data_IF_595502259549
#
_entry.id   IF_595502259549
#
_cell.length_a   1.000
_cell.length_b   1.000
_cell.length_c   1.000
_cell.angle_alpha   90.00
_cell.angle_beta   90.00
_cell.angle_gamma   90.00
#
_symmetry.space_group_name_H-M   'P 1'
#
loop_
_entity.id
_entity.type
_entity.pdbx_description
1 polymer ?
#
# COMPACT_ATOMS: atom_id res chain seq x y z
N UNK A 1 23.19 16.00 18.48
CA UNK A 1 22.47 15.48 17.27
C UNK A 1 22.26 16.29 16.45
N UNK A 2 21.46 16.73 16.43
CA UNK A 2 20.47 18.29 15.20
C UNK A 2 21.47 19.11 15.54
N UNK A 3 21.98 20.27 16.57
CA UNK A 3 22.70 20.78 17.27
C UNK A 3 24.09 20.43 16.81
N UNK A 4 24.77 19.36 16.73
CA UNK A 4 26.36 19.39 16.81
C UNK A 4 26.77 19.24 15.17
N UNK A 5 25.26 18.65 14.31
CA UNK A 5 25.58 18.55 13.04
C UNK A 5 24.88 19.78 11.83
N UNK A 6 24.53 21.33 12.89
CA UNK A 6 23.69 22.45 12.51
C UNK A 6 22.52 22.13 11.65
N UNK A 7 22.23 21.35 12.18
CA UNK A 7 20.45 20.71 11.39
C UNK A 7 19.58 21.68 12.48
N UNK A 8 18.45 22.34 11.70
CA UNK A 8 17.80 22.83 12.38
C UNK A 8 16.23 22.00 12.29
N UNK A 9 15.42 21.83 13.39
CA UNK A 9 14.02 21.41 13.00
C UNK A 9 13.20 22.23 12.70
N UNK A 10 12.07 21.89 11.72
CA UNK A 10 11.48 23.47 11.58
C UNK A 10 9.98 23.38 12.26
N UNK A 11 10.03 23.67 13.33
CA UNK A 11 9.06 23.78 14.67
C UNK A 11 7.10 23.88 14.08
N UNK A 12 6.93 24.59 12.82
CA UNK A 12 5.82 24.88 12.00
C UNK A 12 5.39 22.98 11.47
N UNK A 13 6.56 22.64 11.44
CA UNK A 13 6.38 21.11 10.37
C UNK A 13 6.80 19.76 11.58
N UNK A 14 6.92 20.33 12.87
CA UNK A 14 7.63 19.44 13.85
C UNK A 14 5.71 18.83 14.68
N UNK A 15 5.73 17.88 14.77
CA UNK A 15 4.74 17.79 16.30
C UNK A 15 5.45 16.75 17.23
N UNK A 16 5.19 17.23 18.42
CA UNK A 16 6.06 16.27 19.45
C UNK A 16 5.00 15.90 20.46
N UNK A 17 5.10 14.83 21.25
CA UNK A 17 4.21 14.11 22.66
C UNK A 17 2.74 13.62 21.57
N UNK A 18 2.51 13.22 20.45
CA UNK A 18 1.27 12.65 19.43
C UNK A 18 1.32 11.18 20.02
N UNK A 19 -0.19 11.00 20.02
CA UNK A 19 -0.52 9.40 20.06
C UNK A 19 -0.78 8.78 19.00
N UNK A 20 -0.91 10.12 17.85
CA UNK A 20 -0.97 9.18 16.51
C UNK A 20 -0.59 10.45 15.51
N UNK A 21 0.36 10.16 14.95
CA UNK A 21 0.96 10.83 13.96
C UNK A 21 0.96 10.90 12.43
N UNK A 22 1.24 11.21 11.46
CA UNK A 22 0.59 10.83 9.99
C UNK A 22 2.50 10.92 9.69
N UNK A 23 2.86 9.52 9.05
CA UNK A 23 4.54 10.05 8.72
C UNK A 23 4.62 8.77 7.23
N UNK A 24 5.27 9.52 6.50
CA UNK A 24 5.42 8.85 4.72
C UNK A 24 4.32 8.04 4.38
N UNK A 25 2.96 8.90 4.19
CA UNK A 25 1.79 8.12 4.44
C UNK A 25 1.09 7.22 4.52
N UNK A 26 1.90 6.83 5.57
CA UNK A 26 0.79 6.04 7.09
C UNK A 26 0.71 7.06 7.98
N UNK A 27 0.02 6.16 9.03
CA UNK A 27 -0.58 6.90 10.41
C UNK A 27 0.21 5.81 11.33
N UNK A 28 0.83 6.64 11.96
CA UNK A 28 1.06 5.56 12.92
C UNK A 28 0.87 5.77 14.23
N UNK A 29 0.47 5.04 15.29
CA UNK A 29 -0.15 4.85 16.87
C UNK A 29 0.20 4.02 17.61
N UNK A 30 -0.77 3.90 18.72
CA UNK A 30 -0.07 2.86 19.76
C UNK A 30 -0.98 1.80 19.18
N UNK A 31 -2.04 1.56 18.43
CA UNK A 31 -2.37 0.26 17.92
C UNK A 31 -1.78 -0.21 16.56
N UNK A 32 -0.51 0.53 16.06
CA UNK A 32 0.11 0.06 15.03
C UNK A 32 0.02 1.17 14.00
N UNK A 33 0.36 0.22 12.38
CA UNK A 33 0.47 1.20 11.06
C UNK A 33 -0.67 1.26 10.52
N UNK A 34 -1.64 2.33 10.10
CA UNK A 34 -2.31 2.06 9.22
C UNK A 34 -2.16 3.11 7.78
N UNK A 35 -3.14 2.94 6.60
CA UNK A 35 -2.97 3.74 5.70
C UNK A 35 -3.53 4.95 6.19
N UNK A 36 -3.09 6.19 5.48
CA UNK A 36 -3.81 7.58 5.64
C UNK A 36 -5.37 7.34 4.88
N UNK A 37 -6.35 8.06 5.48
CA UNK A 37 -7.71 8.21 5.21
C UNK A 37 -7.89 8.84 3.78
N UNK A 38 -7.09 9.60 3.69
CA UNK A 38 -6.83 10.67 2.36
C UNK A 38 -6.87 9.89 1.10
N UNK A 39 -5.73 8.79 1.74
CA UNK A 39 -5.18 8.16 0.67
C UNK A 39 -6.24 6.91 0.47
N UNK A 40 -6.74 6.93 1.03
CA UNK A 40 -7.82 5.11 1.13
C UNK A 40 -9.21 6.18 0.23
N UNK A 41 -9.83 7.38 0.68
CA UNK A 41 -10.51 8.14 0.15
C UNK A 41 -9.95 7.98 -1.70
N UNK A 42 -8.58 8.57 -1.88
CA UNK A 42 -8.35 8.99 -3.32
C UNK A 42 -8.37 7.58 -4.14
N UNK A 43 -8.32 6.52 -3.94
CA UNK A 43 -8.03 5.36 -3.96
C UNK A 43 -9.63 5.03 -4.56
N UNK A 44 -10.62 5.42 -3.62
CA UNK A 44 -11.47 4.48 -4.16
C UNK A 44 -12.51 5.04 -4.51
N UNK A 45 -12.05 6.47 -4.87
CA UNK A 45 -12.72 7.67 -6.06
C UNK A 45 -11.83 7.91 -7.32
N UNK A 46 -10.97 6.46 -7.67
CA UNK A 46 -10.12 6.17 -8.62
C UNK A 46 -10.92 6.23 -9.79
N UNK A 47 -10.45 6.82 -10.83
CA UNK A 47 -11.11 6.51 -11.75
C UNK A 47 -10.81 5.44 -12.77
N UNK A 48 -11.52 4.44 -13.66
CA UNK A 48 -10.76 3.63 -14.55
C UNK A 48 -10.04 4.08 -15.52
N UNK A 49 -8.90 3.67 -15.06
CA UNK A 49 -7.55 4.05 -15.71
C UNK A 49 -8.09 3.71 -17.42
N UNK A 50 -8.16 4.85 -18.49
CA UNK A 50 -8.28 4.37 -20.09
C UNK A 50 -6.85 4.37 -20.42
N UNK A 51 -5.28 4.49 -19.93
CA UNK A 51 -4.49 4.44 -20.70
C UNK A 51 -3.19 3.53 -19.55
N UNK A 52 -2.39 2.80 -20.08
CA UNK A 52 -0.84 2.36 -19.40
C UNK A 52 -0.37 3.26 -18.20
N UNK A 53 -0.15 4.32 -18.71
CA UNK A 53 0.36 5.62 -17.69
C UNK A 53 -0.56 6.23 -16.39
N UNK A 54 -1.86 5.96 -16.48
CA UNK A 54 -3.14 5.76 -15.65
C UNK A 54 -2.73 4.43 -15.00
N UNK A 55 -2.87 3.31 -15.49
CA UNK A 55 -2.35 1.99 -14.55
C UNK A 55 -1.18 1.96 -13.66
N UNK A 56 0.01 2.51 -14.47
CA UNK A 56 1.39 2.64 -13.83
C UNK A 56 1.05 3.54 -12.51
N UNK A 57 0.38 4.37 -12.57
CA UNK A 57 -0.14 5.64 -11.73
C UNK A 57 -0.97 4.45 -10.54
N UNK A 58 -1.80 3.86 -10.70
CA UNK A 58 -3.01 3.39 -9.48
C UNK A 58 -1.78 2.07 -9.54
N UNK A 59 -1.20 1.52 -10.00
CA UNK A 59 -0.57 0.24 -9.13
C UNK A 59 0.64 0.94 -8.48
N UNK A 60 1.66 2.02 -8.84
CA UNK A 60 1.85 2.44 -7.62
C UNK A 60 1.72 2.51 -6.56
N UNK A 61 0.26 3.36 -6.02
CA UNK A 61 -0.15 3.28 -5.10
C UNK A 61 -0.80 2.38 -4.80
N UNK A 62 -1.36 1.44 -5.23
CA UNK A 62 -1.81 0.32 -4.67
C UNK A 62 -0.64 -0.51 -4.11
N UNK A 63 0.31 -0.54 -4.94
CA UNK A 63 2.01 -1.49 -4.78
C UNK A 63 2.27 -0.84 -3.66
N UNK A 64 2.20 0.42 -3.19
CA UNK A 64 2.97 0.97 -1.90
C UNK A 64 2.32 0.98 -0.76
N UNK A 65 0.73 0.30 -0.84
CA UNK A 65 -0.06 -0.30 0.41
C UNK A 65 0.14 -2.31 0.01
N UNK A 66 0.22 -2.32 -0.39
CA UNK A 66 0.36 -3.78 -1.24
C UNK A 66 0.27 -4.51 0.29
N UNK A 67 1.16 -4.53 1.38
CA UNK A 67 1.53 -4.98 2.84
C UNK A 67 -0.06 -5.31 4.00
N UNK A 68 -1.45 -4.38 3.31
CA UNK A 68 -2.22 -4.31 4.00
C UNK A 68 -3.23 -5.15 3.11
N UNK A 69 -2.94 -5.63 1.99
CA UNK A 69 -3.79 -6.72 1.57
C UNK A 69 -3.31 -7.69 1.08
N UNK A 70 -4.27 -8.65 1.42
CA UNK A 70 -3.86 -10.27 1.33
C UNK A 70 -3.95 -10.53 -0.25
N UNK A 71 -2.69 -11.39 -0.49
CA UNK A 71 -2.46 -12.12 -2.07
C UNK A 71 -2.69 -10.62 -2.23
N UNK A 72 -1.88 -9.70 -3.02
CA UNK A 72 -2.05 -8.72 -3.35
C UNK A 72 -1.48 -8.79 -4.73
N UNK A 73 -0.31 -9.60 -5.19
CA UNK A 73 -0.04 -10.33 -6.25
C UNK A 73 -0.82 -10.76 -7.54
N UNK A 74 -1.47 -11.83 -6.87
CA UNK A 74 -2.55 -12.53 -7.70
C UNK A 74 -3.78 -11.76 -7.91
N UNK A 75 -4.21 -10.67 -7.18
CA UNK A 75 -5.50 -9.77 -7.28
C UNK A 75 -4.91 -8.66 -8.27
N UNK A 76 -3.43 -8.15 -8.06
CA UNK A 76 -2.95 -7.17 -8.85
C UNK A 76 -3.05 -7.58 -10.82
N UNK A 77 -2.79 -9.12 -10.95
CA UNK A 77 -2.22 -9.74 -11.97
C UNK A 77 -3.24 -9.77 -13.29
N UNK A 78 -4.28 -9.27 -13.56
CA UNK A 78 -5.17 -8.84 -14.46
C UNK A 78 -4.85 -7.55 -15.03
N UNK A 79 -4.29 -7.10 -14.15
CA UNK A 79 -3.89 -4.96 -14.21
C UNK A 79 -2.40 -4.83 -14.74
N UNK A 80 -2.09 -5.60 -14.24
CA UNK A 80 -0.36 -5.72 -14.23
C UNK A 80 -0.22 -6.21 -15.92
N UNK A 81 -1.14 -7.24 -16.54
CA UNK A 81 -1.14 -7.58 -17.85
C UNK A 81 -1.65 -6.35 -18.81
N UNK A 82 -2.16 -5.25 -18.64
CA UNK A 82 -2.31 -4.43 -19.53
C UNK A 82 -1.52 -3.40 -19.32
N UNK A 83 0.11 -3.87 -18.62
CA UNK A 83 1.22 -3.12 -18.91
C UNK A 83 2.17 -3.73 -20.12
N UNK A 84 1.65 -4.91 -20.62
CA UNK A 84 2.83 -5.66 -21.52
C UNK A 84 2.52 -5.00 -23.13
N UNK A 85 3.47 -5.18 -24.02
CA UNK A 85 3.49 -4.50 -25.19
C UNK A 85 1.89 -4.33 -26.23
N UNK A 86 1.18 -5.67 -25.70
CA UNK A 86 -0.08 -5.24 -26.66
C UNK A 86 -0.78 -4.08 -26.72
N UNK A 87 -2.12 -3.93 -27.39
CA UNK A 87 -2.69 -3.29 -27.60
C UNK A 87 -3.50 -2.78 -25.86
N UNK A 88 -3.21 -1.54 -25.27
CA UNK A 88 -3.86 -0.72 -24.13
C UNK A 88 -5.25 -1.56 -24.65
N UNK A 89 -6.24 -2.32 -23.78
CA UNK A 89 -7.42 -3.32 -23.78
C UNK A 89 -8.09 -3.06 -22.09
N UNK A 90 -9.17 -2.32 -21.49
CA UNK A 90 -9.09 -2.38 -20.85
C UNK A 90 -10.66 -3.40 -21.04
N UNK A 91 -10.36 -5.28 -19.81
CA UNK A 91 -10.47 -6.15 -19.70
C UNK A 91 -12.19 -6.23 -18.67
N UNK A 92 -12.63 -7.16 -18.50
CA UNK A 92 -13.30 -7.06 -17.41
C UNK A 92 -13.05 -8.04 -16.33
N UNK A 93 -11.87 -7.93 -16.55
CA UNK A 93 -11.40 -9.42 -15.53
C UNK A 93 -10.15 -8.04 -15.16
N UNK A 94 -9.75 -7.07 -15.10
CA UNK A 94 -8.72 -5.82 -15.15
C UNK A 94 -9.86 -4.95 -14.23
N UNK A 95 -11.18 -4.72 -14.63
CA UNK A 95 -11.90 -4.26 -13.73
C UNK A 95 -12.42 -4.76 -12.70
N UNK A 96 -12.91 -6.04 -12.43
CA UNK A 96 -13.29 -6.77 -10.96
C UNK A 96 -11.84 -6.89 -10.00
N UNK A 97 -10.64 -6.88 -11.29
CA UNK A 97 -9.30 -6.90 -10.36
C UNK A 97 -9.45 -5.32 -9.59
N UNK A 98 -9.29 -4.54 -10.45
CA UNK A 98 -9.89 -2.83 -9.81
C UNK A 98 -10.62 -2.81 -8.91
N UNK A 99 -11.60 -3.32 -8.92
CA UNK A 99 -12.47 -3.18 -7.44
C UNK A 99 -12.27 -3.86 -6.45
N UNK A 100 -11.72 -5.08 -6.61
CA UNK A 100 -11.25 -5.85 -5.35
C UNK A 100 -10.01 -5.05 -4.88
N UNK A 101 -8.94 -4.43 -5.20
CA UNK A 101 -7.91 -3.86 -4.83
C UNK A 101 -8.04 -2.72 -4.42
N UNK A 102 -9.19 -1.44 -4.63
CA UNK A 102 -10.11 -0.42 -4.10
C UNK A 102 -10.53 -1.19 -3.08
N UNK A 103 -11.75 -2.39 -2.93
CA UNK A 103 -11.94 -2.36 -1.88
C UNK A 103 -11.34 -2.58 -0.34
N UNK A 104 -10.03 -3.68 -0.81
CA UNK A 104 -9.18 -4.33 0.00
C UNK A 104 -8.53 -3.15 1.00
N UNK A 105 -8.35 -2.05 -0.12
CA UNK A 105 -7.19 -0.44 0.49
C UNK A 105 -8.15 -0.08 1.26
N UNK A 106 -9.65 -0.17 1.49
CA UNK A 106 -10.87 0.46 1.81
C UNK A 106 -11.20 -0.03 3.18
N UNK A 107 -10.89 -1.33 3.13
CA UNK A 107 -11.25 -1.44 4.24
C UNK A 107 -9.66 -2.39 5.02
N UNK A 108 -8.39 -1.75 3.91
CA UNK A 108 -7.24 -2.36 4.64
C UNK A 108 -7.17 -2.49 6.39
N UNK A 109 -6.39 -3.25 7.20
CA UNK A 109 -6.47 -3.46 8.81
C UNK A 109 -5.53 -2.22 8.99
N UNK A 110 -5.12 -2.17 10.60
CA UNK A 110 -4.13 -2.34 10.99
C UNK A 110 -3.08 -2.89 11.36
N UNK A 111 -1.96 -2.90 10.62
CA UNK A 111 -0.86 -3.58 10.90
C UNK A 111 0.02 -3.42 12.08
N UNK A 112 0.09 -4.60 12.97
CA UNK A 112 0.66 -4.66 14.13
C UNK A 112 2.72 -4.03 14.22
N UNK A 113 2.56 -2.94 14.70
CA UNK A 113 4.50 -2.91 14.81
C UNK A 113 4.83 -4.25 15.50
N UNK A 114 6.10 -4.71 14.51
CA UNK A 114 6.90 -5.63 14.66
C UNK A 114 7.40 -5.50 16.51
N UNK A 115 7.36 -6.51 17.00
CA UNK A 115 7.85 -6.52 18.28
C UNK A 115 8.95 -7.65 18.19
N UNK A 116 10.25 -6.76 18.52
CA UNK A 116 11.55 -8.16 18.38
C UNK A 116 12.11 -8.41 19.56
N UNK A 117 11.43 -8.40 20.62
CA UNK A 117 11.65 -9.52 21.70
C UNK A 117 10.52 -10.84 21.56
N UNK A 118 9.84 -10.74 20.55
CA UNK A 118 8.79 -12.39 19.97
C UNK A 118 9.65 -12.96 19.12
N UNK A 119 9.56 -14.29 18.80
CA UNK A 119 9.69 -14.95 17.68
C UNK A 119 8.80 -14.60 16.38
N UNK A 120 9.50 -14.45 15.03
CA UNK A 120 8.81 -14.08 13.81
C UNK A 120 8.88 -15.24 13.50
N UNK A 121 7.30 -15.18 13.06
CA UNK A 121 7.37 -16.69 11.47
C UNK A 121 7.10 -16.51 10.31
N UNK A 122 7.56 -16.69 9.17
CA UNK A 122 7.05 -16.58 7.93
C UNK A 122 6.60 -17.52 7.50
N UNK A 123 5.35 -17.71 7.06
CA UNK A 123 4.69 -18.45 5.74
C UNK A 123 4.81 -18.07 5.04
N UNK A 124 5.16 -18.99 3.78
CA UNK A 124 4.90 -18.80 2.21
C UNK A 124 4.70 -19.97 1.25
N UNK A 125 3.88 -19.29 0.56
CA UNK A 125 3.74 -20.25 -0.41
C UNK A 125 3.83 -19.88 -2.24
N UNK A 126 3.91 -20.54 -3.03
CA UNK A 126 4.55 -20.13 -4.66
C UNK A 126 3.78 -21.29 -5.38
N UNK A 127 3.48 -20.79 -6.53
CA UNK A 127 2.47 -21.51 -7.91
C UNK A 127 3.53 -20.76 -8.99
N UNK A 128 2.91 -21.32 -10.08
CA UNK A 128 3.51 -21.47 -11.38
C UNK A 128 2.82 -19.44 -11.29
N UNK A 129 2.07 -19.02 -10.90
CA UNK A 129 1.79 -17.90 -11.20
C UNK A 129 2.18 -16.93 -10.61
N UNK A 130 2.68 -17.41 -9.57
CA UNK A 130 3.26 -16.38 -8.34
C UNK A 130 3.57 -16.74 -6.54
N UNK A 131 4.20 -15.88 -6.24
CA UNK A 131 4.95 -16.13 -4.77
C UNK A 131 3.55 -15.07 -3.77
N UNK A 132 3.34 -15.93 -2.55
CA UNK A 132 3.15 -15.06 -1.76
C UNK A 132 3.41 -15.40 -0.51
N UNK A 133 3.49 -14.38 0.69
CA UNK A 133 4.59 -14.33 2.28
C UNK A 133 3.71 -13.63 3.33
N UNK A 134 3.38 -14.16 4.47
CA UNK A 134 2.70 -13.29 5.41
C UNK A 134 3.83 -13.46 6.51
N UNK A 135 4.24 -12.76 7.30
CA UNK A 135 4.70 -12.34 8.52
C UNK A 135 4.18 -11.99 9.57
N UNK A 136 3.98 -12.87 10.72
CA UNK A 136 3.52 -12.98 11.89
C UNK A 136 3.99 -13.06 13.59
#
# INVERSE_FOLDING_TARGET
LLKDHKLVAKEAKSLFGQKKIDYLGHVVSEKGLSVDPTKIQAILQWPVPQNVKEVRSFLGLAGYYRQFIRQYASIASPIMDLLQKEPFKWTDQAQESFEILKNALGSAPVLSLPDFSLEFHIETDASELGIGLVLS
#
